data_IF_791465975651
#
_entry.id   IF_791465975651
#
_cell.length_a   1.000
_cell.length_b   1.000
_cell.length_c   1.000
_cell.angle_alpha   90.00
_cell.angle_beta   90.00
_cell.angle_gamma   90.00
#
_symmetry.space_group_name_H-M   'P 1'
#
loop_
_entity.id
_entity.type
_entity.pdbx_description
1 polymer ?
#
# COMPACT_ATOMS: atom_id res chain seq x y z
N UNK A 1 -20.86 3.85 -19.38
CA UNK A 1 -20.44 5.08 -18.67
C UNK A 1 -20.66 4.21 -17.13
N UNK A 2 -19.48 4.23 -16.64
CA UNK A 2 -19.19 3.63 -15.15
C UNK A 2 -19.08 5.06 -14.17
N UNK A 3 -20.14 5.16 -13.29
CA UNK A 3 -20.61 6.27 -12.37
C UNK A 3 -19.63 5.51 -11.08
N UNK A 4 -18.43 6.00 -10.79
CA UNK A 4 -17.83 5.95 -9.37
C UNK A 4 -18.36 6.71 -8.54
N UNK A 5 -18.45 5.65 -7.82
CA UNK A 5 -19.35 6.48 -6.30
C UNK A 5 -18.32 6.48 -5.90
N UNK A 6 -18.07 8.02 -5.26
CA UNK A 6 -16.95 8.28 -4.14
C UNK A 6 -16.70 7.45 -2.98
N UNK A 7 -15.73 7.33 -2.34
CA UNK A 7 -15.50 6.67 -1.03
C UNK A 7 -16.49 6.77 0.09
N UNK A 8 -17.03 8.25 -0.09
CA UNK A 8 -17.96 8.36 0.91
C UNK A 8 -19.55 7.96 0.62
N UNK A 9 -19.75 8.12 -0.50
CA UNK A 9 -21.12 7.50 -0.58
C UNK A 9 -21.63 6.08 0.10
N UNK A 10 -22.62 6.39 0.27
CA UNK A 10 -23.50 4.73 1.64
C UNK A 10 -23.00 3.70 0.72
N UNK A 11 -22.34 3.02 0.62
CA UNK A 11 -21.76 1.31 -0.90
C UNK A 11 -22.81 0.57 0.69
N UNK A 12 -24.40 0.86 -0.04
CA UNK A 12 -24.94 -0.35 0.61
C UNK A 12 -24.62 -1.90 -0.05
N UNK A 13 -24.09 -2.54 0.57
CA UNK A 13 -23.86 -4.24 1.22
C UNK A 13 -23.05 -4.94 0.63
N UNK A 14 -21.84 -3.91 -0.04
CA UNK A 14 -20.30 -4.41 -0.34
C UNK A 14 -19.50 -4.70 0.29
N UNK A 15 -19.12 -5.74 1.09
CA UNK A 15 -17.95 -5.80 2.12
C UNK A 15 -16.38 -5.54 0.93
N UNK A 16 -16.27 -4.27 1.40
CA UNK A 16 -14.76 -4.13 0.74
C UNK A 16 -13.57 -4.45 1.88
N UNK A 17 -12.33 -4.71 0.71
CA UNK A 17 -11.20 -5.31 1.18
C UNK A 17 -10.25 -4.18 1.20
N UNK A 18 -9.61 -4.12 2.29
CA UNK A 18 -8.12 -2.91 2.14
C UNK A 18 -7.06 -3.54 2.59
N UNK A 19 -5.53 -2.84 1.94
CA UNK A 19 -4.51 -3.02 2.42
C UNK A 19 -4.22 -1.78 2.51
N UNK A 20 -3.16 -1.95 3.88
CA UNK A 20 -2.61 -0.41 4.24
C UNK A 20 -1.00 -0.59 3.80
N UNK A 21 -0.32 -0.36 2.94
CA UNK A 21 0.74 -0.92 2.12
C UNK A 21 1.99 0.54 2.70
N UNK A 22 3.42 -0.42 3.54
CA UNK A 22 4.34 0.49 3.05
C UNK A 22 5.15 0.20 1.72
N UNK A 23 6.15 0.97 1.50
CA UNK A 23 6.44 0.80 0.41
C UNK A 23 8.07 -0.01 0.61
N UNK A 24 9.04 1.13 1.84
CA UNK A 24 9.94 0.52 2.25
C UNK A 24 10.13 -0.75 2.66
N UNK A 25 10.78 -2.08 2.13
CA UNK A 25 10.80 -3.13 3.18
C UNK A 25 10.04 -3.90 2.86
N UNK A 26 9.16 -3.79 1.58
CA UNK A 26 7.70 -4.15 0.91
C UNK A 26 7.72 -4.70 0.03
N UNK A 27 8.02 -3.19 -1.00
CA UNK A 27 7.89 -3.40 -2.38
C UNK A 27 9.33 -2.66 -3.07
N UNK A 28 10.24 -2.50 -2.01
CA UNK A 28 11.44 -2.21 -2.59
C UNK A 28 12.45 -3.31 -1.52
N UNK A 29 13.29 -4.21 -1.59
CA UNK A 29 14.41 -4.66 -1.14
C UNK A 29 15.34 -4.30 -1.00
N UNK A 30 16.23 -5.09 0.15
CA UNK A 30 17.87 -4.72 -0.03
C UNK A 30 18.65 -5.25 -1.39
N UNK A 31 17.93 -6.42 -1.51
CA UNK A 31 18.39 -7.03 -2.76
C UNK A 31 18.34 -6.25 -3.79
N UNK A 32 17.04 -6.01 -4.43
CA UNK A 32 16.87 -5.45 -5.59
C UNK A 32 17.73 -4.22 -5.29
N UNK A 33 17.97 -3.33 -4.74
CA UNK A 33 18.59 -2.29 -3.90
C UNK A 33 19.94 -2.38 -4.46
N UNK A 34 20.34 -3.48 -3.76
CA UNK A 34 21.92 -3.29 -4.06
C UNK A 34 22.28 -4.08 -5.71
N UNK A 35 21.39 -5.11 -5.86
CA UNK A 35 21.59 -5.61 -7.26
C UNK A 35 22.06 -4.43 -8.34
N UNK A 36 21.03 -3.92 -8.21
CA UNK A 36 21.23 -2.52 -9.04
C UNK A 36 22.25 -1.62 -9.09
N UNK A 37 23.04 -1.34 -8.27
CA UNK A 37 24.11 -0.33 -8.09
C UNK A 37 25.24 -0.93 -8.82
N UNK A 38 25.26 -2.50 -9.75
CA UNK A 38 26.61 -2.74 -10.06
C UNK A 38 26.24 -2.58 -11.93
N UNK A 39 24.85 -2.00 -12.13
CA UNK A 39 25.03 -1.54 -13.40
C UNK A 39 25.24 0.10 -13.50
N UNK A 40 26.81 0.27 -13.72
CA UNK A 40 27.34 1.01 -13.88
C UNK A 40 26.94 2.97 -15.05
N UNK A 41 25.80 2.28 -15.78
CA UNK A 41 24.87 3.09 -16.38
C UNK A 41 23.89 4.47 -15.53
N UNK A 42 23.30 4.00 -14.69
CA UNK A 42 22.75 4.66 -14.14
C UNK A 42 23.16 5.71 -12.89
N UNK A 43 23.63 6.88 -12.99
CA UNK A 43 24.41 7.51 -11.95
C UNK A 43 23.15 7.90 -10.94
N UNK A 44 23.26 7.50 -9.84
CA UNK A 44 22.36 7.27 -8.42
C UNK A 44 21.84 8.55 -8.26
N UNK A 45 21.35 9.39 -8.49
CA UNK A 45 20.46 9.89 -7.66
C UNK A 45 19.80 9.65 -5.98
N UNK A 46 19.97 8.28 -5.60
CA UNK A 46 19.21 8.13 -4.63
C UNK A 46 18.09 7.50 -4.73
N UNK A 47 17.46 6.95 -5.52
CA UNK A 47 16.28 6.57 -5.63
C UNK A 47 16.43 5.28 -5.83
N UNK A 48 15.41 4.77 -4.42
CA UNK A 48 15.17 3.27 -4.47
C UNK A 48 14.72 2.50 -5.17
N UNK A 49 14.88 1.35 -5.91
CA UNK A 49 14.05 0.93 -7.27
C UNK A 49 13.07 -0.24 -6.26
N UNK A 50 12.06 -0.37 -7.07
CA UNK A 50 10.85 -1.43 -6.99
C UNK A 50 11.06 -2.71 -7.26
N UNK A 51 11.13 -3.62 -6.60
CA UNK A 51 10.77 -5.03 -6.77
C UNK A 51 9.54 -5.13 -7.76
N UNK A 52 9.63 -6.26 -9.00
CA UNK A 52 8.99 -6.26 -9.95
C UNK A 52 8.03 -7.34 -9.46
N UNK A 53 8.37 -8.23 -9.07
CA UNK A 53 7.67 -9.32 -8.18
C UNK A 53 6.79 -9.13 -7.13
N UNK A 54 7.87 -8.36 -6.59
CA UNK A 54 6.75 -7.85 -5.25
C UNK A 54 5.02 -7.26 -6.07
N UNK A 55 5.67 -6.35 -6.92
CA UNK A 55 4.33 -5.54 -7.55
C UNK A 55 3.62 -6.56 -8.39
N UNK A 56 3.66 -7.81 -9.01
CA UNK A 56 3.18 -8.44 -9.45
C UNK A 56 2.44 -9.60 -8.27
N UNK A 57 3.06 -9.75 -7.38
CA UNK A 57 2.20 -10.53 -6.13
C UNK A 57 1.13 -9.60 -5.31
N UNK A 58 1.47 -8.63 -5.21
CA UNK A 58 0.42 -7.50 -4.87
C UNK A 58 -0.47 -7.49 -5.64
N UNK A 59 -0.67 -7.22 -7.14
CA UNK A 59 -1.39 -6.94 -7.98
C UNK A 59 -2.21 -8.31 -7.88
N UNK A 60 -1.91 -9.43 -7.87
CA UNK A 60 -2.87 -11.10 -8.01
C UNK A 60 -3.12 -11.35 -6.86
N UNK A 61 -2.58 -10.17 -5.77
CA UNK A 61 -3.60 -10.53 -4.42
C UNK A 61 -4.89 -9.77 -4.28
N UNK A 62 -4.88 -8.13 -5.09
CA UNK A 62 -5.78 -7.30 -5.04
C UNK A 62 -6.87 -8.05 -5.94
N UNK A 63 -6.66 -8.46 -7.06
CA UNK A 63 -7.13 -9.13 -7.82
C UNK A 63 -8.19 -10.30 -7.41
N UNK A 64 -7.36 -11.43 -6.70
CA UNK A 64 -7.84 -12.86 -5.96
C UNK A 64 -8.93 -12.09 -4.78
N UNK A 65 -8.49 -10.98 -4.03
CA UNK A 65 -9.19 -10.60 -2.92
C UNK A 65 -10.37 -9.24 -3.13
N UNK A 66 -10.35 -9.06 -4.57
CA UNK A 66 -10.92 -7.44 -4.41
C UNK A 66 -10.61 -6.22 -3.52
N UNK A 67 -9.08 -6.68 -3.63
CA UNK A 67 -8.78 -5.48 -2.03
C UNK A 67 -8.30 -4.16 -2.96
N UNK A 68 -8.70 -2.96 -2.40
CA UNK A 68 -7.99 -1.81 -2.57
C UNK A 68 -6.92 -1.58 -1.66
N UNK A 69 -5.81 -0.73 -2.04
CA UNK A 69 -4.46 -0.23 -1.59
C UNK A 69 -4.81 1.28 -0.70
N UNK A 70 -4.34 1.60 0.90
CA UNK A 70 -4.07 2.75 0.91
C UNK A 70 -2.65 2.79 1.33
N UNK A 71 -2.14 4.00 0.90
CA UNK A 71 -0.88 4.52 1.52
C UNK A 71 -0.34 4.56 2.85
N UNK A 72 0.44 3.84 3.52
CA UNK A 72 0.38 4.25 5.20
C UNK A 72 1.82 4.05 5.10
N UNK A 73 3.08 4.20 4.22
CA UNK A 73 4.37 4.49 4.08
C UNK A 73 4.60 6.22 3.77
N UNK A 74 5.80 6.48 4.48
CA UNK A 74 6.33 7.75 4.58
C UNK A 74 6.40 8.83 2.87
N UNK A 75 6.07 7.36 2.19
CA UNK A 75 6.21 8.14 0.42
C UNK A 75 4.67 8.32 0.74
N UNK A 76 3.54 8.28 1.33
CA UNK A 76 2.34 9.51 0.98
C UNK A 76 2.37 10.83 0.83
N UNK A 77 3.72 11.31 1.58
CA UNK A 77 3.62 12.71 1.62
C UNK A 77 3.92 13.09 0.41
N UNK A 78 4.59 12.34 -0.30
CA UNK A 78 3.94 12.85 -2.02
C UNK A 78 2.77 12.90 -2.51
N UNK A 79 1.36 12.73 -1.95
CA UNK A 79 0.88 12.41 -2.32
C UNK A 79 -0.32 13.14 -1.52
N UNK A 80 -1.73 13.42 -1.95
CA UNK A 80 -3.06 14.14 -1.90
C UNK A 80 -3.95 14.06 -2.88
N UNK A 81 -5.23 14.71 -2.53
CA UNK A 81 -6.15 14.43 -3.17
C UNK A 81 -6.99 15.23 -3.84
N UNK A 82 -7.32 14.59 -5.29
CA UNK A 82 -7.61 15.63 -6.04
C UNK A 82 -9.00 15.97 -5.89
N UNK A 83 -9.72 17.00 -6.83
CA UNK A 83 -10.96 17.61 -6.98
C UNK A 83 -12.05 16.23 -7.46
N UNK A 84 -11.73 15.21 -7.77
CA UNK A 84 -13.00 13.78 -7.71
C UNK A 84 -12.03 12.39 -6.32
N UNK A 85 -11.65 12.99 -5.53
CA UNK A 85 -11.21 12.44 -4.29
C UNK A 85 -10.41 10.87 -4.88
N UNK A 86 -9.52 11.47 -5.69
CA UNK A 86 -9.11 10.18 -6.45
C UNK A 86 -7.12 10.60 -5.73
N UNK A 87 -6.56 9.80 -5.49
CA UNK A 87 -5.31 10.36 -4.95
C UNK A 87 -4.25 10.26 -6.09
N UNK A 88 -3.67 11.94 -5.96
CA UNK A 88 -2.99 11.95 -7.23
C UNK A 88 -1.65 12.40 -6.28
N UNK A 89 -0.33 12.98 -7.43
CA UNK A 89 1.00 13.36 -7.00
C UNK A 89 0.66 14.85 -6.62
N UNK A 90 1.34 14.93 -5.70
CA UNK A 90 1.62 16.69 -5.10
C UNK A 90 1.88 17.61 -5.61
N UNK A 91 3.43 17.25 -6.07
CA UNK A 91 4.10 18.16 -7.30
C UNK A 91 4.59 16.92 -8.03
N UNK A 92 3.77 17.21 -9.50
CA UNK A 92 4.55 16.33 -11.07
C UNK A 92 5.98 16.10 -11.19
N UNK A 93 6.41 16.99 -10.37
CA UNK A 93 8.14 17.25 -10.55
C UNK A 93 8.78 16.45 -9.61
N UNK A 94 8.05 16.08 -8.59
CA UNK A 94 8.22 15.11 -7.49
C UNK A 94 8.70 13.59 -8.17
N UNK A 95 10.13 12.83 -8.60
CA UNK A 95 9.96 11.78 -9.68
C UNK A 95 10.07 10.40 -8.88
N UNK A 96 9.95 10.23 -7.87
CA UNK A 96 9.77 9.67 -7.06
C UNK A 96 8.52 9.19 -6.62
N UNK A 97 7.35 10.28 -6.48
CA UNK A 97 6.00 9.92 -6.40
C UNK A 97 5.23 9.72 -7.64
N UNK A 98 5.81 10.27 -8.71
CA UNK A 98 5.30 10.11 -10.20
C UNK A 98 6.05 8.48 -10.16
N UNK A 99 7.23 8.16 -9.87
CA UNK A 99 7.31 6.65 -10.17
C UNK A 99 6.19 5.82 -9.20
N UNK A 100 6.49 5.98 -8.07
CA UNK A 100 5.50 5.44 -7.48
C UNK A 100 4.15 5.18 -8.06
N UNK A 101 3.53 5.85 -8.48
CA UNK A 101 1.88 6.16 -9.04
C UNK A 101 2.22 4.93 -10.58
N UNK A 102 3.22 5.23 -11.50
CA UNK A 102 2.94 4.79 -12.64
C UNK A 102 3.34 3.35 -12.03
N UNK A 103 4.04 2.83 -11.04
CA UNK A 103 3.83 1.45 -10.90
C UNK A 103 2.43 0.64 -10.14
N UNK A 104 1.40 1.37 -9.29
CA UNK A 104 0.23 1.53 -9.36
C UNK A 104 -0.32 1.11 -10.40
N UNK A 105 -0.33 1.93 -11.11
CA UNK A 105 -1.01 1.65 -12.73
C UNK A 105 -0.56 0.62 -13.59
N UNK A 106 0.84 0.73 -13.90
CA UNK A 106 1.20 -0.41 -14.77
C UNK A 106 1.05 -2.00 -14.10
N UNK A 107 1.02 -2.24 -13.20
CA UNK A 107 0.12 -3.44 -12.78
C UNK A 107 -1.57 -3.02 -12.07
N UNK A 108 -2.32 -2.64 -12.39
CA UNK A 108 -3.16 -2.28 -12.59
C UNK A 108 -4.31 -2.22 -11.23
N UNK A 109 -3.44 -1.36 -10.25
CA UNK A 109 -3.58 -1.44 -8.83
C UNK A 109 -4.18 -0.39 -8.05
N UNK A 110 -5.22 -0.46 -8.05
CA UNK A 110 -6.19 0.73 -7.03
C UNK A 110 -5.25 0.99 -6.24
N UNK A 111 -4.98 2.72 -5.75
CA UNK A 111 -4.96 2.99 -4.56
C UNK A 111 -6.05 4.29 -4.54
N UNK A 112 -6.79 3.96 -3.54
CA UNK A 112 -7.76 4.76 -3.06
C UNK A 112 -7.91 5.74 -1.88
N UNK A 113 -6.72 5.59 -0.92
CA UNK A 113 -6.46 6.30 -0.15
C UNK A 113 -4.99 6.54 0.28
N UNK A 114 -4.79 7.30 1.26
CA UNK A 114 -3.40 7.41 1.81
C UNK A 114 -4.06 8.10 3.42
N UNK A 115 -3.07 7.65 4.35
CA UNK A 115 -2.58 7.84 5.31
C UNK A 115 -2.83 9.13 6.15
N UNK A 116 -2.84 9.84 7.23
CA UNK A 116 -2.68 11.03 7.44
C UNK A 116 -1.28 11.25 7.40
N UNK A 117 -0.77 12.67 7.35
CA UNK A 117 0.57 13.22 7.25
C UNK A 117 0.86 13.74 8.51
N UNK A 118 0.21 13.77 9.68
CA UNK A 118 0.56 13.91 10.90
C UNK A 118 1.87 12.77 11.64
N UNK A 119 2.04 13.87 12.52
CA UNK A 119 3.63 13.06 13.05
C UNK A 119 2.94 11.90 14.63
N UNK A 120 1.25 11.58 14.38
CA UNK A 120 0.74 10.82 14.87
C UNK A 120 1.95 9.40 14.48
N UNK A 121 1.69 8.22 15.51
CA UNK A 121 2.44 6.72 14.98
C UNK A 121 1.47 6.18 14.48
N UNK A 122 2.37 5.27 13.57
CA UNK A 122 1.71 4.33 12.21
C UNK A 122 0.42 4.00 12.92
N UNK A 123 0.20 3.14 13.85
CA UNK A 123 -0.72 2.19 13.86
C UNK A 123 -2.24 3.17 14.48
N UNK A 124 -1.35 4.42 14.91
CA UNK A 124 -2.87 5.49 15.02
C UNK A 124 -3.45 6.14 13.92
N UNK A 125 -2.73 6.59 12.90
CA UNK A 125 -3.16 6.92 11.56
C UNK A 125 -3.76 6.08 10.75
N UNK A 126 -3.36 4.60 10.56
CA UNK A 126 -3.90 3.64 9.84
C UNK A 126 -5.78 3.32 10.69
N UNK A 127 -5.62 3.29 11.89
CA UNK A 127 -7.20 3.54 12.86
C UNK A 127 -7.62 4.40 13.07
N UNK A 128 -7.46 5.18 12.79
CA UNK A 128 -7.68 6.98 11.96
C UNK A 128 -9.15 6.97 10.80
N UNK A 129 -7.86 6.44 9.89
CA UNK A 129 -8.52 6.25 8.62
C UNK A 129 -9.51 5.06 8.49
N UNK A 130 -9.27 3.90 9.22
CA UNK A 130 -10.09 3.09 9.59
C UNK A 130 -11.46 3.13 10.01
N UNK A 131 -11.31 4.18 10.79
CA UNK A 131 -13.18 4.82 11.50
C UNK A 131 -13.62 5.62 10.66
N UNK A 132 -12.59 6.13 9.80
CA UNK A 132 -12.96 7.74 9.02
C UNK A 132 -13.46 7.18 7.56
N UNK A 133 -13.26 6.08 7.51
CA UNK A 133 -13.38 5.97 5.95
C UNK A 133 -13.53 4.61 5.45
N UNK A 134 -13.95 3.55 6.64
CA UNK A 134 -14.24 2.09 6.05
C UNK A 134 -15.61 1.82 6.62
N UNK A 135 -16.46 1.23 6.72
CA UNK A 135 -17.75 0.68 7.03
C UNK A 135 -17.38 -0.29 7.75
N UNK A 136 -17.96 -1.26 9.29
CA UNK A 136 -18.08 -1.65 9.45
C UNK A 136 -18.01 -3.51 9.25
N UNK A 137 -18.37 -3.71 8.13
CA UNK A 137 -18.21 -4.64 7.03
C UNK A 137 -17.06 -4.72 6.51
N UNK A 138 -16.27 -3.80 6.51
CA UNK A 138 -15.38 -3.94 5.88
C UNK A 138 -14.32 -4.41 6.33
N UNK A 139 -12.98 -5.32 5.59
CA UNK A 139 -12.13 -5.88 6.03
C UNK A 139 -10.89 -5.01 5.90
N UNK A 140 -9.71 -4.96 6.38
CA UNK A 140 -8.21 -4.42 6.52
C UNK A 140 -7.47 -5.56 6.79
N UNK A 141 -6.40 -5.19 6.28
CA UNK A 141 -4.66 -6.02 6.54
C UNK A 141 -4.02 -4.56 6.51
N UNK A 142 -2.22 -4.72 7.20
CA UNK A 142 -1.44 -4.25 6.89
C UNK A 142 -0.71 -4.84 6.96
N UNK A 143 0.56 -4.27 5.48
CA UNK A 143 1.82 -4.54 5.17
C UNK A 143 2.93 -3.54 5.33
N UNK A 144 3.76 -4.08 6.27
CA UNK A 144 4.60 -3.28 6.90
C UNK A 144 5.81 -4.05 7.29
N UNK A 145 7.38 -3.53 7.27
CA UNK A 145 8.82 -4.26 7.33
C UNK A 145 8.86 -4.00 8.95
N UNK A 146 8.48 -3.08 9.76
CA UNK A 146 8.80 -2.52 11.07
C UNK A 146 7.27 -2.51 11.70
N UNK A 147 7.63 -3.07 12.79
CA UNK A 147 6.31 -3.24 14.08
C UNK A 147 5.79 -2.27 14.48
N UNK A 148 6.61 -0.83 14.64
CA UNK A 148 6.40 0.29 15.22
C UNK A 148 5.63 0.28 16.54
N UNK A 149 4.47 0.74 16.07
CA UNK A 149 3.10 0.67 17.53
C UNK A 149 1.85 -0.08 16.60
N UNK A 150 1.96 -0.12 15.39
CA UNK A 150 1.55 -1.11 14.76
C UNK A 150 0.34 -2.35 15.72
N UNK A 151 0.96 -2.68 16.30
CA UNK A 151 0.70 -4.02 17.05
C UNK A 151 -0.46 -3.79 18.38
N UNK A 152 -0.27 -2.14 18.77
CA UNK A 152 -1.07 -1.66 19.89
C UNK A 152 -1.95 -1.36 19.64
N UNK A 153 -2.49 -1.42 18.05
CA UNK A 153 -3.73 -0.66 17.59
C UNK A 153 -4.45 -2.14 16.58
N UNK A 154 -3.13 -3.23 16.18
CA UNK A 154 -4.11 -4.49 15.49
C UNK A 154 -3.63 -5.50 15.55
N UNK A 155 -4.96 -6.22 15.27
CA UNK A 155 -4.22 -7.68 15.50
C UNK A 155 -3.52 -7.98 14.67
N UNK A 156 -2.59 -9.45 15.26
CA UNK A 156 -1.58 -10.27 14.65
C UNK A 156 -1.95 -10.83 13.61
N UNK A 157 -3.56 -11.03 13.22
CA UNK A 157 -3.97 -11.68 12.16
C UNK A 157 -3.85 -10.75 10.63
N UNK A 158 -4.17 -9.52 11.17
CA UNK A 158 -4.46 -8.15 10.42
C UNK A 158 -2.72 -8.02 10.35
N UNK A 159 -2.01 -7.91 10.56
CA UNK A 159 -0.26 -7.68 10.49
C UNK A 159 0.07 -8.58 9.62
N UNK A 160 0.83 -8.35 8.58
CA UNK A 160 1.30 -8.95 7.07
C UNK A 160 3.52 -8.32 7.63
N UNK A 161 3.98 -8.87 8.47
CA UNK A 161 5.23 -8.43 8.75
C UNK A 161 6.56 -8.98 7.19
N UNK A 162 7.10 -8.04 6.71
CA UNK A 162 7.78 -8.46 5.81
C UNK A 162 9.29 -7.98 6.40
N UNK A 163 10.70 -8.71 5.49
CA UNK A 163 11.56 -7.99 6.03
C UNK A 163 12.37 -7.26 5.06
N UNK A 164 13.12 -6.01 5.38
CA UNK A 164 13.66 -5.33 4.88
C UNK A 164 14.14 -5.73 3.49
N UNK A 165 15.26 -7.17 3.50
CA UNK A 165 16.04 -7.80 3.09
C UNK A 165 15.27 -8.67 1.63
N UNK A 166 14.50 -8.76 1.95
CA UNK A 166 13.29 -9.70 1.34
C UNK A 166 12.18 -9.24 0.35
N UNK A 167 11.28 -8.35 1.08
CA UNK A 167 10.38 -7.80 1.21
C UNK A 167 8.82 -8.85 0.80
N UNK A 168 8.12 -8.10 0.26
CA UNK A 168 6.58 -9.16 -0.16
C UNK A 168 7.10 -10.43 -0.76
N UNK A 169 6.61 -11.61 -0.18
CA UNK A 169 7.47 -12.81 -0.86
C UNK A 169 5.42 -13.78 -0.88
N UNK A 170 5.57 -14.86 -1.29
CA UNK A 170 4.50 -15.54 -2.00
C UNK A 170 4.29 -16.25 -0.71
N UNK A 171 4.38 -16.68 1.05
CA UNK A 171 4.02 -17.12 1.75
C UNK A 171 3.20 -15.87 2.26
N UNK A 172 3.38 -14.43 2.10
CA UNK A 172 2.77 -13.48 2.72
C UNK A 172 1.83 -13.03 2.15
N UNK A 173 1.77 -13.55 0.94
CA UNK A 173 0.44 -13.72 -0.06
C UNK A 173 -0.50 -14.88 0.39
N UNK A 174 -0.18 -16.04 0.64
CA UNK A 174 -0.89 -16.77 0.95
C UNK A 174 -1.75 -16.56 2.20
N UNK A 175 -1.12 -16.01 3.52
CA UNK A 175 -1.61 -15.07 4.20
C UNK A 175 -2.67 -14.45 4.19
N UNK A 176 -2.35 -13.55 3.28
CA UNK A 176 -3.31 -12.49 2.94
C UNK A 176 -4.72 -12.95 2.46
N UNK A 177 -4.46 -13.54 1.60
CA UNK A 177 -5.66 -14.94 0.86
C UNK A 177 -6.49 -15.43 2.35
N UNK A 178 -5.82 -16.18 2.60
CA UNK A 178 -6.28 -16.76 3.88
C UNK A 178 -7.19 -15.95 4.85
N UNK A 179 -6.76 -14.82 5.53
CA UNK A 179 -7.23 -14.15 6.26
C UNK A 179 -8.80 -13.03 5.35
N UNK A 180 -8.64 -13.08 4.15
CA UNK A 180 -10.05 -11.99 3.80
C UNK A 180 -10.88 -13.25 3.19
N UNK A 181 -10.41 -14.34 2.72
CA UNK A 181 -11.46 -15.83 2.53
C UNK A 181 -12.01 -16.55 3.64
N UNK A 182 -11.41 -16.76 5.08
CA UNK A 182 -11.85 -17.32 5.81
C UNK A 182 -11.54 -18.50 5.98
N UNK A 183 -10.45 -18.90 4.54
CA UNK A 183 -10.03 -20.57 4.65
C UNK A 183 -8.77 -20.90 4.91
#
# INVERSE_FOLDING_TARGET
MWVQVPLWAPRKGLIMNYIFLDIDGVMNNRHDWMSKVDNKSEQFHGHRMFCDEAWQLLSDICKKVNANIVLSSSWRIGFTYGEDSKVVVTNSECYLSNKLLEYFNKYNIKLVGITDKTCAPRGKQIMDYVKSNLDSHDKFIVIDDGYFDIKDYISESQFIKTEFETGLLPEHCKRIIKYFKGK
#
